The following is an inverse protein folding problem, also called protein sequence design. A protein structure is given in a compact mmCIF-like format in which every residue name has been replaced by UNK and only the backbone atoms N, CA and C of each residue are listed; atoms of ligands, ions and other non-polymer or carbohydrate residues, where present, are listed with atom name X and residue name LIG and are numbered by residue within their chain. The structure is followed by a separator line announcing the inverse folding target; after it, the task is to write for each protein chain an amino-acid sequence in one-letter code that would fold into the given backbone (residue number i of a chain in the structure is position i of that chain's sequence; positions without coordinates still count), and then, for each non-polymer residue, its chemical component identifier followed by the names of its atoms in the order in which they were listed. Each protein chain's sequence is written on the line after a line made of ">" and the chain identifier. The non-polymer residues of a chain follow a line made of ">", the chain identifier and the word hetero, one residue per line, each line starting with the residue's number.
data_IF_704520462205
#
_entry.id   IF_704520462205
#
_cell.length_a   1.000
_cell.length_b   1.000
_cell.length_c   1.000
_cell.angle_alpha   90.00
_cell.angle_beta   90.00
_cell.angle_gamma   90.00
#
_symmetry.space_group_name_H-M   'P 1'
#
loop_
_entity.id
_entity.type
_entity.pdbx_description
1 polymer ?
#
# COMPACT_ATOMS: atom_id res chain seq x y z
N UNK A 1 19.72 5.38 -6.52
CA UNK A 1 19.08 5.51 -5.29
C UNK A 1 18.14 4.45 -6.13
N UNK A 2 17.51 2.66 -5.44
CA UNK A 2 16.41 2.48 -5.65
C UNK A 2 15.88 0.76 -4.74
N UNK A 3 14.87 0.45 -4.71
CA UNK A 3 14.51 -0.93 -4.02
C UNK A 3 15.48 -1.51 -3.67
N UNK A 4 15.45 -2.13 -2.44
CA UNK A 4 16.80 -3.06 -1.76
C UNK A 4 15.63 -4.12 -1.52
N UNK A 5 16.55 -5.45 -1.57
CA UNK A 5 15.72 -6.53 -0.87
C UNK A 5 17.06 -7.24 -0.13
N UNK A 6 17.13 -7.33 1.41
CA UNK A 6 17.72 -7.64 2.47
C UNK A 6 17.39 -9.23 2.97
N UNK A 7 17.92 -9.88 3.01
CA UNK A 7 17.99 -10.80 4.15
C UNK A 7 18.80 -11.18 5.21
N UNK A 8 18.02 -10.82 6.62
CA UNK A 8 18.20 -10.71 7.46
C UNK A 8 18.78 -12.40 7.94
N UNK A 9 20.07 -12.30 8.71
CA UNK A 9 20.32 -13.83 9.36
C UNK A 9 19.57 -13.76 10.92
N UNK A 10 19.57 -14.67 11.03
CA UNK A 10 18.83 -15.05 12.17
C UNK A 10 19.01 -15.05 13.39
N UNK A 11 20.65 -15.62 13.63
CA UNK A 11 21.95 -15.81 14.64
C UNK A 11 22.61 -14.69 14.78
N UNK A 12 22.61 -13.50 13.90
CA UNK A 12 23.82 -12.94 14.16
C UNK A 12 23.36 -11.34 13.35
N UNK A 13 23.96 -10.13 13.48
CA UNK A 13 23.24 -8.96 13.16
C UNK A 13 24.16 -8.56 11.66
N UNK A 14 23.68 -9.64 11.30
CA UNK A 14 23.81 -9.54 9.39
C UNK A 14 23.28 -9.14 8.25
N UNK A 15 23.07 -8.81 7.23
CA UNK A 15 22.38 -8.59 6.48
C UNK A 15 22.57 -8.83 4.84
N UNK A 16 22.58 -9.52 4.10
CA UNK A 16 22.74 -9.72 3.00
C UNK A 16 21.49 -9.34 1.80
N UNK A 17 22.30 -8.52 0.74
CA UNK A 17 21.69 -8.55 -0.45
C UNK A 17 21.03 -9.17 -1.28
N UNK A 18 19.73 -9.66 -1.16
CA UNK A 18 19.27 -10.12 -2.15
C UNK A 18 18.96 -9.75 -3.57
N UNK A 19 18.57 -9.14 -3.33
CA UNK A 19 18.38 -8.24 -5.27
C UNK A 19 18.49 -7.10 -5.05
N UNK A 20 18.71 -5.86 -5.53
CA UNK A 20 18.31 -4.35 -5.83
C UNK A 20 17.49 -4.03 -7.91
N UNK A 21 16.71 -3.15 -7.12
CA UNK A 21 16.38 -2.80 -8.57
C UNK A 21 17.18 -2.26 -9.13
N UNK A 22 16.81 -2.26 -10.38
CA UNK A 22 17.45 -1.91 -11.89
C UNK A 22 16.67 -0.40 -12.80
N UNK A 23 15.72 0.23 -11.98
CA UNK A 23 14.86 0.98 -12.68
C UNK A 23 15.83 2.18 -12.40
N UNK A 24 15.54 3.15 -13.87
CA UNK A 24 16.27 4.61 -13.49
C UNK A 24 15.92 5.53 -12.92
N UNK A 25 14.65 5.76 -12.21
CA UNK A 25 14.04 6.76 -11.54
C UNK A 25 12.98 6.18 -10.94
N UNK A 26 12.21 6.44 -9.81
CA UNK A 26 11.16 6.34 -8.93
C UNK A 26 10.20 6.31 -9.34
N UNK A 27 9.92 6.90 -10.89
CA UNK A 27 8.86 6.50 -12.15
C UNK A 27 8.68 5.35 -12.91
N UNK A 28 10.43 5.22 -13.50
CA UNK A 28 10.12 4.17 -14.07
C UNK A 28 11.09 2.88 -13.66
N UNK A 29 10.74 2.56 -13.08
CA UNK A 29 11.04 0.93 -11.95
C UNK A 29 10.20 -0.15 -12.46
N UNK A 30 10.85 -1.16 -12.33
CA UNK A 30 10.19 -2.70 -12.59
C UNK A 30 9.65 -2.97 -10.94
N UNK A 31 10.59 -2.84 -9.89
CA UNK A 31 10.62 -3.04 -8.40
C UNK A 31 9.41 -2.23 -7.44
N UNK A 32 9.48 -2.13 -6.78
CA UNK A 32 8.80 -1.33 -5.83
C UNK A 32 9.26 0.04 -4.91
N UNK A 33 9.29 0.73 -5.76
CA UNK A 33 9.02 2.30 -4.56
C UNK A 33 8.42 2.76 -3.98
N UNK A 34 7.73 1.85 -2.63
CA UNK A 34 7.57 2.22 -1.39
C UNK A 34 7.82 3.58 -0.76
N UNK A 35 7.30 4.64 -0.95
CA UNK A 35 7.62 5.89 -0.54
C UNK A 35 7.21 6.23 1.08
N UNK A 36 5.13 5.88 1.18
CA UNK A 36 5.19 6.03 2.58
C UNK A 36 4.12 5.01 3.20
N UNK A 37 3.98 3.87 2.18
CA UNK A 37 3.30 2.59 2.62
C UNK A 37 4.71 1.83 2.98
N UNK A 38 3.95 0.90 4.05
CA UNK A 38 4.71 0.02 4.20
C UNK A 38 4.19 -1.24 3.29
N UNK A 39 5.55 -2.34 2.68
CA UNK A 39 4.69 -3.23 1.84
C UNK A 39 4.39 -4.54 2.64
N UNK A 40 3.85 -5.22 2.13
CA UNK A 40 3.09 -6.49 3.06
C UNK A 40 3.93 -7.47 2.36
N UNK A 41 4.46 -8.50 3.27
CA UNK A 41 5.19 -9.88 1.95
C UNK A 41 4.14 -11.08 3.00
N UNK A 42 4.05 -11.77 2.06
CA UNK A 42 3.19 -12.75 2.30
C UNK A 42 3.64 -14.04 0.84
N UNK A 43 3.66 -15.65 1.51
CA UNK A 43 3.43 -16.73 0.36
C UNK A 43 4.85 -16.01 -0.57
N UNK A 44 5.49 -15.83 -0.46
CA UNK A 44 6.77 -15.24 -1.38
C UNK A 44 6.38 -14.54 -2.45
N UNK A 45 5.11 -13.43 -2.19
CA UNK A 45 4.92 -12.10 -2.63
C UNK A 45 5.37 -10.62 -1.84
N UNK A 46 5.36 -9.99 -2.67
CA UNK A 46 5.29 -8.82 -2.11
C UNK A 46 3.98 -7.59 -2.54
N UNK A 47 3.30 -6.55 -1.68
CA UNK A 47 2.27 -6.26 -2.38
C UNK A 47 2.85 -5.05 -1.92
N UNK A 48 2.03 -3.68 -2.24
CA UNK A 48 2.61 -2.49 -1.81
C UNK A 48 2.21 -1.31 -3.38
N UNK A 49 2.12 -0.40 -2.60
CA UNK A 49 2.00 1.30 -3.49
C UNK A 49 3.23 1.48 -4.02
N UNK A 50 3.64 2.00 -5.18
CA UNK A 50 4.70 2.00 -6.03
C UNK A 50 4.95 3.71 -5.64
N UNK A 51 5.46 4.33 -6.11
CA UNK A 51 5.65 6.04 -5.76
C UNK A 51 5.26 6.70 -6.63
N UNK A 52 4.23 6.55 -7.86
CA UNK A 52 3.63 6.99 -8.95
C UNK A 52 1.93 6.03 -8.52
N UNK A 53 1.55 5.49 -7.44
CA UNK A 53 0.29 5.12 -7.39
C UNK A 53 0.18 3.97 -7.92
N UNK A 54 0.90 2.96 -8.57
CA UNK A 54 0.79 2.07 -8.89
C UNK A 54 0.71 1.14 -7.70
N UNK A 55 -0.34 0.31 -7.23
CA UNK A 55 -0.47 -0.97 -6.75
C UNK A 55 0.58 -2.24 -6.44
N UNK A 56 1.17 -2.94 -6.31
CA UNK A 56 1.70 -3.90 -7.16
C UNK A 56 1.97 -5.21 -6.77
N UNK A 57 2.14 -6.53 -7.40
CA UNK A 57 2.04 -7.81 -6.59
C UNK A 57 3.83 -7.85 -7.30
N UNK A 58 4.47 -8.36 -6.71
CA UNK A 58 6.42 -8.56 -6.78
C UNK A 58 6.42 -10.39 -6.17
N UNK A 59 7.36 -10.57 -7.12
CA UNK A 59 7.94 -12.03 -6.19
C UNK A 59 8.98 -11.05 -5.58
N UNK A 60 8.76 -11.84 -4.20
CA UNK A 60 9.57 -11.57 -2.91
C UNK A 60 11.56 -11.73 -3.52
N UNK A 61 11.62 -13.43 -3.88
CA UNK A 61 13.00 -13.66 -4.33
C UNK A 61 13.36 -13.06 -5.43
N UNK A 62 12.80 -12.45 -6.59
CA UNK A 62 13.59 -11.55 -7.91
C UNK A 62 13.04 -10.35 -7.58
N UNK A 63 12.14 -9.66 -6.96
CA UNK A 63 11.80 -8.31 -7.34
C UNK A 63 11.12 -8.38 -8.42
N UNK A 64 10.48 -9.00 -9.29
CA UNK A 64 9.84 -9.49 -10.38
C UNK A 64 8.56 -9.23 -10.58
N UNK A 65 7.75 -8.29 -10.87
CA UNK A 65 6.73 -7.37 -11.01
C UNK A 65 6.12 -8.60 -11.69
N UNK A 66 4.75 -9.14 -10.96
CA UNK A 66 3.79 -10.25 -11.40
C UNK A 66 2.50 -9.49 -12.31
N UNK A 67 2.04 -8.06 -11.85
CA UNK A 67 0.99 -7.00 -12.03
C UNK A 67 1.61 -6.36 -11.26
N UNK A 68 0.65 -4.97 -12.10
CA UNK A 68 0.27 -3.68 -11.02
C UNK A 68 -1.60 -3.14 -11.58
N UNK A 69 -1.91 -2.07 -10.63
CA UNK A 69 -2.87 -1.58 -10.97
C UNK A 69 -3.23 -0.39 -10.34
N UNK A 70 -3.78 0.80 -10.67
CA UNK A 70 -3.83 2.21 -10.16
C UNK A 70 -5.32 2.21 -9.15
N UNK A 71 -6.15 1.05 -9.44
CA UNK A 71 -7.69 1.36 -8.98
C UNK A 71 -7.66 1.06 -7.63
N UNK A 72 -6.79 0.06 -6.30
CA UNK A 72 -6.84 0.87 -4.81
C UNK A 72 -6.65 2.16 -4.63
N UNK A 73 -5.20 2.76 -5.60
CA UNK A 73 -5.38 3.58 -5.07
C UNK A 73 -5.79 5.34 -5.46
N UNK A 74 -5.40 5.57 -6.61
CA UNK A 74 -6.54 6.72 -6.72
C UNK A 74 -7.18 6.53 -8.75
N UNK A 75 -6.87 5.41 -9.21
CA UNK A 75 -7.49 5.04 -10.40
C UNK A 75 -6.74 5.60 -11.52
N UNK A 76 -5.25 6.37 -11.36
CA UNK A 76 -4.31 7.01 -12.35
C UNK A 76 -3.27 7.63 -11.77
N UNK A 77 -2.30 7.39 -12.68
CA UNK A 77 -0.89 7.93 -12.22
C UNK A 77 -0.79 9.31 -11.69
N UNK A 78 -0.50 9.36 -10.45
CA UNK A 78 -0.32 10.59 -9.70
C UNK A 78 1.16 10.30 -8.90
N UNK A 79 2.12 11.51 -8.93
CA UNK A 79 3.22 11.42 -8.09
C UNK A 79 2.82 11.57 -6.66
N UNK A 80 3.82 10.21 -5.85
CA UNK A 80 3.39 10.12 -4.35
C UNK A 80 2.10 10.03 -4.21
N UNK A 81 1.28 8.85 -4.69
CA UNK A 81 -0.14 8.57 -4.75
C UNK A 81 0.01 7.55 -3.72
N UNK A 82 -0.56 7.29 -2.49
CA UNK A 82 -0.19 6.60 -1.75
C UNK A 82 -1.69 5.40 -1.26
N UNK A 83 -1.93 4.25 -0.32
CA UNK A 83 -2.85 3.68 0.03
C UNK A 83 -1.71 3.08 0.77
N UNK A 84 -2.50 2.61 2.10
CA UNK A 84 -2.14 2.01 3.56
C UNK A 84 -2.59 0.30 3.58
N UNK A 85 -1.97 -0.33 3.61
CA UNK A 85 -2.18 -1.98 3.77
C UNK A 85 -2.48 -2.27 5.21
N UNK A 86 -3.51 -2.80 5.59
CA UNK A 86 -3.63 -4.18 6.99
C UNK A 86 -4.28 -5.11 6.28
N UNK A 87 -3.67 -6.33 6.94
CA UNK A 87 -3.89 -7.27 6.32
C UNK A 87 -5.60 -8.03 8.14
N UNK A 88 -5.91 -8.66 7.23
CA UNK A 88 -7.07 -9.00 8.41
C UNK A 88 -7.47 -10.56 8.20
N UNK A 89 -7.01 -11.48 8.45
CA UNK A 89 -7.56 -13.03 7.81
C UNK A 89 -7.15 -13.08 6.64
N UNK A 90 -8.31 -13.38 5.94
CA UNK A 90 -7.89 -13.70 4.36
C UNK A 90 -7.77 -12.37 3.62
N UNK A 91 -8.07 -11.16 4.06
CA UNK A 91 -8.54 -9.95 2.96
C UNK A 91 -7.26 -8.96 3.74
N UNK A 92 -7.44 -7.59 2.93
CA UNK A 92 -6.79 -6.57 3.58
C UNK A 92 -7.66 -5.12 3.38
N UNK A 93 -7.58 -4.83 4.39
CA UNK A 93 -7.80 -3.25 4.30
C UNK A 93 -7.31 -2.48 4.04
N UNK A 94 -7.59 -2.01 2.69
CA UNK A 94 -6.90 -0.67 1.83
C UNK A 94 -7.15 1.14 2.35
N UNK A 95 -6.66 1.47 3.08
CA UNK A 95 -7.24 3.40 2.66
C UNK A 95 -6.06 4.07 2.10
N UNK A 96 -6.61 4.59 1.09
CA UNK A 96 -6.02 5.34 0.19
C UNK A 96 -6.34 6.59 -0.09
N UNK A 97 -5.61 7.82 -0.60
CA UNK A 97 -5.42 8.85 -0.38
C UNK A 97 -6.81 9.87 -0.55
N UNK A 98 -7.96 9.35 -1.17
CA UNK A 98 -9.10 9.93 -1.59
C UNK A 98 -9.79 9.60 -0.50
N UNK A 99 -9.47 8.83 0.91
CA UNK A 99 -10.33 8.66 1.67
C UNK A 99 -11.25 7.74 1.67
N UNK A 100 -11.03 7.01 0.93
CA UNK A 100 -11.48 5.28 0.94
C UNK A 100 -10.99 4.36 1.48
N UNK A 101 -12.14 3.49 2.51
CA UNK A 101 -11.77 2.09 2.94
C UNK A 101 -12.12 1.06 2.04
N UNK A 102 -10.85 0.25 1.45
CA UNK A 102 -11.32 -0.77 0.62
C UNK A 102 -11.22 -1.65 1.47
N UNK A 103 -12.17 -3.35 1.25
CA UNK A 103 -11.87 -4.13 1.78
C UNK A 103 -11.36 -5.66 0.63
N UNK A 104 -10.02 -5.81 0.01
CA UNK A 104 -9.85 -6.83 -0.85
C UNK A 104 -9.20 -7.69 -0.53
N UNK A 105 -8.68 -8.42 -1.53
CA UNK A 105 -8.57 -9.86 -1.70
C UNK A 105 -6.90 -9.51 -2.45
N UNK A 106 -5.64 -10.13 -2.47
CA UNK A 106 -4.66 -9.91 -2.68
C UNK A 106 -4.02 -11.47 -2.79
N UNK A 107 -3.73 -11.68 -4.69
CA UNK A 107 -3.12 -13.19 -5.13
C UNK A 107 -2.15 -12.59 -5.93
N UNK A 108 -1.07 -13.37 -6.06
CA UNK A 108 -0.54 -13.73 -7.40
C UNK A 108 -1.25 -13.44 -8.62
N UNK A 109 -2.55 -13.97 -8.48
CA UNK A 109 -3.46 -13.79 -9.80
C UNK A 109 -4.45 -12.04 -10.23
N UNK A 110 -4.41 -11.37 -9.07
CA UNK A 110 -4.48 -10.57 -9.08
C UNK A 110 -5.01 -9.36 -7.81
N UNK A 111 -5.44 -7.98 -8.05
CA UNK A 111 -5.96 -7.14 -7.32
C UNK A 111 -8.43 -7.41 -7.35
N UNK A 112 -8.45 -8.40 -5.85
CA UNK A 112 -9.99 -8.60 -6.46
C UNK A 112 -10.55 -7.66 -5.38
N UNK A 113 -11.81 -6.50 -5.52
CA UNK A 113 -11.78 -5.70 -4.55
C UNK A 113 -13.37 -6.47 -3.52
N UNK A 114 -13.73 -6.57 -2.75
CA UNK A 114 -15.02 -6.92 -2.49
C UNK A 114 -15.96 -5.48 -2.07
N UNK A 115 -15.50 -5.07 -1.39
CA UNK A 115 -16.52 -3.23 -1.17
C UNK A 115 -15.15 -2.21 -0.84
N UNK A 116 -15.92 -1.32 -0.66
CA UNK A 116 -15.37 0.19 -0.98
C UNK A 116 -16.61 1.19 -0.35
N UNK A 117 -16.14 1.94 0.98
CA UNK A 117 -16.61 2.98 0.82
C UNK A 117 -16.10 4.31 1.16
N UNK A 118 -16.03 5.42 0.84
CA UNK A 118 -15.40 6.86 1.56
C UNK A 118 -15.93 7.47 2.87
N UNK A 119 -14.69 7.30 3.78
CA UNK A 119 -15.20 7.57 4.87
C UNK A 119 -14.49 8.47 5.33
N UNK A 120 -14.20 9.30 4.83
CA UNK A 120 -13.21 10.76 5.35
C UNK A 120 -12.90 11.45 3.82
N UNK A 121 -13.18 12.56 3.89
CA UNK A 121 -13.13 13.63 2.50
C UNK A 121 -11.56 14.12 2.76
N UNK A 122 -10.97 14.42 2.03
CA UNK A 122 -9.10 14.85 1.60
C UNK A 122 -9.39 16.50 1.61
N UNK A 123 -8.59 16.89 3.12
CA UNK A 123 -9.05 18.55 3.15
C UNK A 123 -7.39 18.86 3.03
N UNK A 124 -6.14 18.01 2.78
CA UNK A 124 -4.71 18.52 2.67
C UNK A 124 -4.86 18.54 1.08
N UNK A 125 -4.16 19.31 0.45
CA UNK A 125 -3.73 19.66 -0.91
C UNK A 125 -2.46 19.60 -1.00
N UNK A 126 -1.57 18.60 -2.03
CA UNK A 126 -0.26 18.70 -2.56
C UNK A 126 -0.54 18.01 -3.59
N UNK A 127 0.95 17.99 -4.96
CA UNK A 127 0.71 17.62 -6.13
C UNK A 127 -0.04 17.40 -6.83
N UNK A 128 -1.02 18.72 -6.66
CA UNK A 128 -1.79 19.06 -7.18
C UNK A 128 -3.11 18.44 -7.34
N UNK A 129 -3.23 17.79 -6.49
CA UNK A 129 -4.63 17.18 -5.54
C UNK A 129 -4.55 16.95 -4.15
N UNK A 130 -6.04 17.12 -3.56
CA UNK A 130 -6.71 16.64 -2.36
C UNK A 130 -6.51 15.72 -1.84
N UNK A 131 -5.53 14.87 -1.14
CA UNK A 131 -5.67 13.72 -0.21
C UNK A 131 -5.17 13.64 0.89
N UNK A 132 -5.47 12.23 1.38
CA UNK A 132 -5.42 12.19 2.79
C UNK A 132 -4.09 11.16 2.77
N UNK A 133 -3.29 11.78 3.53
CA UNK A 133 -1.38 10.98 3.73
C UNK A 133 -1.67 10.03 5.55
N UNK A 134 -2.86 10.46 6.20
CA UNK A 134 -2.83 9.69 7.42
C UNK A 134 -3.03 7.99 7.32
N UNK A 135 -2.09 7.65 8.30
CA UNK A 135 -1.99 6.27 8.48
C UNK A 135 -3.46 6.07 9.37
N UNK A 136 -4.40 4.95 8.96
CA UNK A 136 -5.30 4.79 9.70
C UNK A 136 -4.75 3.64 11.13
N UNK A 137 -5.31 4.21 11.96
CA UNK A 137 -5.65 2.88 13.33
C UNK A 137 -7.00 2.14 13.18
N UNK A 138 -6.28 0.87 13.92
CA UNK A 138 -7.77 -0.22 14.18
C UNK A 138 -7.14 -0.61 15.51
N UNK A 139 -8.87 -0.62 16.22
CA UNK A 139 -9.02 -1.32 17.35
C UNK A 139 -10.16 -1.28 17.90
N UNK A 140 -10.71 -2.34 18.67
CA UNK A 140 -11.87 -2.92 19.29
C UNK A 140 -12.73 -2.67 18.07
N UNK A 141 -13.00 -3.20 16.96
CA UNK A 141 -13.30 -3.79 15.71
C UNK A 141 -14.32 -2.37 15.09
N UNK A 142 -13.22 -1.03 14.64
CA UNK A 142 -13.12 -0.10 14.65
C UNK A 142 -12.26 0.31 13.52
N UNK A 143 -11.99 1.21 12.38
CA UNK A 143 -11.38 2.14 12.21
C UNK A 143 -11.30 3.19 12.53
N UNK A 144 -10.46 3.95 13.15
CA UNK A 144 -10.10 4.81 13.25
C UNK A 144 -9.33 6.11 11.86
N UNK A 145 -9.46 7.17 11.86
CA UNK A 145 -9.04 8.33 10.29
C UNK A 145 -9.50 9.74 10.58
N UNK A 146 -7.92 10.14 10.36
CA UNK A 146 -8.22 11.75 10.45
C UNK A 146 -7.52 12.15 9.29
N UNK A 147 -8.09 13.62 9.10
CA UNK A 147 -7.41 14.94 8.11
C UNK A 147 -7.03 15.75 8.94
N UNK A 148 -6.92 16.86 8.60
CA UNK A 148 -6.48 18.41 9.11
C UNK A 148 -7.79 18.59 9.39
N UNK A 149 -8.65 18.07 9.82
CA UNK A 149 -9.81 19.03 10.25
C UNK A 149 -10.81 17.93 11.53
N UNK A 150 -10.64 16.73 11.33
CA UNK A 150 -10.98 15.63 11.68
C UNK A 150 -10.98 14.45 12.29
N UNK A 151 -10.89 13.85 13.22
CA UNK A 151 -11.19 12.60 13.45
C UNK A 151 -12.28 11.63 13.61
N UNK A 152 -12.33 10.58 12.32
CA UNK A 152 -13.53 10.07 12.40
C UNK A 152 -13.14 8.29 13.06
N UNK A 153 -14.25 8.25 13.80
CA UNK A 153 -14.13 6.53 14.27
C UNK A 153 -15.87 5.82 13.55
N UNK A 154 -15.20 4.67 12.61
CA UNK A 154 -16.23 3.78 11.89
C UNK A 154 -16.48 2.32 12.76
N UNK A 155 -17.81 1.88 12.99
CA UNK A 155 -17.42 0.47 13.46
C UNK A 155 -17.36 -0.22 12.09
N UNK A 156 -16.90 -2.03 12.46
CA UNK A 156 -16.22 -2.57 11.60
C UNK A 156 -17.06 -4.25 12.33
N UNK A 157 -17.90 -3.96 13.18
CA UNK A 157 -18.51 -5.02 13.06
C UNK A 157 -19.56 -4.93 12.77
N UNK A 158 -20.01 -6.41 12.41
CA UNK A 158 -21.55 -7.22 12.05
C UNK A 158 -22.73 -6.33 12.92
N UNK A 159 -23.38 -6.45 11.77
CA UNK A 159 -25.00 -6.65 12.72
C UNK A 159 -25.24 -7.83 13.33
#
# INVERSE_FOLDING_TARGET
>A
NGPLMMRLAKDAPRATVAWRATGRSERVTQQLHAIMCTPFIEDGHIYGVCSYGQFRCLKAATGERIWDSFKPVTGAEGRWANAFLVKHEDRFFIHNEKGDLIIAKLSPKGYEEISRANLIEPTNFARGRKLVWSHPAFANKSIYLRNDKEVRCYSLAAD
#
